data_IF_422730150191
#
_entry.id   IF_422730150191
#
_cell.length_a   1.000
_cell.length_b   1.000
_cell.length_c   1.000
_cell.angle_alpha   90.00
_cell.angle_beta   90.00
_cell.angle_gamma   90.00
#
_symmetry.space_group_name_H-M   'P 1'
#
loop_
_entity.id
_entity.type
_entity.pdbx_description
1 polymer ?
#
# COMPACT_ATOMS: atom_id res chain seq x y z
N UNK A 1 19.00 3.66 9.02
CA UNK A 1 17.64 3.97 7.91
C UNK A 1 17.58 5.33 8.38
N UNK A 2 16.88 5.45 9.52
CA UNK A 2 15.81 6.52 9.80
C UNK A 2 16.74 7.76 9.69
N UNK A 3 17.82 7.71 10.39
CA UNK A 3 19.02 9.08 10.20
C UNK A 3 19.35 9.81 8.85
N UNK A 4 19.98 9.25 8.45
CA UNK A 4 19.91 9.34 6.66
C UNK A 4 18.48 10.29 6.58
N UNK A 5 17.36 9.55 6.32
CA UNK A 5 15.66 10.11 5.94
C UNK A 5 15.50 11.36 6.82
N UNK A 6 15.88 11.20 8.06
CA UNK A 6 15.94 12.83 9.15
C UNK A 6 16.40 13.91 8.97
N UNK A 7 18.02 13.56 7.76
CA UNK A 7 18.80 14.10 7.37
C UNK A 7 18.80 14.89 6.39
N UNK A 8 17.80 13.99 5.19
CA UNK A 8 17.49 14.05 3.88
C UNK A 8 16.33 15.20 4.03
N UNK A 9 15.56 14.52 5.21
CA UNK A 9 13.84 15.42 5.20
C UNK A 9 14.61 17.09 6.27
N UNK A 10 15.79 17.15 6.65
CA UNK A 10 16.35 18.56 7.22
C UNK A 10 16.49 19.35 5.79
N UNK A 11 17.26 18.75 5.42
CA UNK A 11 17.87 19.68 3.93
C UNK A 11 16.42 20.24 3.26
N UNK A 12 15.46 19.38 2.94
CA UNK A 12 14.60 19.74 2.27
C UNK A 12 13.48 20.72 2.63
N UNK A 13 13.30 20.87 3.99
CA UNK A 13 12.66 21.80 4.75
C UNK A 13 13.83 22.92 5.28
N UNK A 14 14.65 23.47 4.53
CA UNK A 14 15.68 24.19 4.99
C UNK A 14 15.92 24.11 6.57
N UNK A 15 16.39 23.64 7.29
CA UNK A 15 16.44 23.23 8.83
C UNK A 15 18.05 22.69 9.06
N UNK A 16 19.08 23.52 8.54
CA UNK A 16 20.21 22.96 8.88
C UNK A 16 20.84 22.74 10.19
N UNK A 17 19.99 23.67 11.14
CA UNK A 17 20.78 23.48 12.56
C UNK A 17 19.62 22.54 13.33
N UNK A 18 18.88 21.48 13.11
CA UNK A 18 18.43 20.01 13.02
C UNK A 18 19.04 19.62 12.54
N UNK A 19 19.66 19.46 11.38
CA UNK A 19 20.74 18.23 10.89
C UNK A 19 21.69 18.09 11.71
N UNK A 20 22.61 19.50 12.08
CA UNK A 20 23.59 19.33 12.63
C UNK A 20 23.24 18.68 14.05
N UNK A 21 22.37 19.18 14.51
CA UNK A 21 22.10 18.30 16.32
C UNK A 21 22.11 17.25 15.61
N UNK A 22 21.17 16.44 15.06
CA UNK A 22 20.73 14.91 14.67
C UNK A 22 22.59 14.14 14.40
N UNK A 23 23.20 15.04 14.02
CA UNK A 23 24.59 14.77 14.07
C UNK A 23 25.59 14.92 15.24
N UNK A 24 25.75 15.79 15.33
CA UNK A 24 26.76 16.29 16.50
C UNK A 24 25.94 15.94 18.38
N UNK A 25 24.80 15.72 18.36
CA UNK A 25 24.12 15.66 19.70
C UNK A 25 23.89 14.09 19.50
N UNK A 26 23.81 13.84 20.68
CA UNK A 26 23.81 11.99 20.98
C UNK A 26 22.75 11.66 21.53
N UNK A 27 22.46 12.60 22.53
CA UNK A 27 20.91 12.27 23.64
C UNK A 27 19.97 12.54 22.77
N UNK A 28 20.00 13.93 21.50
CA UNK A 28 18.96 14.55 20.94
C UNK A 28 18.25 13.59 19.86
N UNK A 29 19.91 13.07 19.23
CA UNK A 29 19.50 11.80 18.30
C UNK A 29 18.66 10.71 19.07
N UNK A 30 18.88 9.94 19.84
CA UNK A 30 18.50 9.11 20.97
C UNK A 30 17.19 9.60 20.96
N UNK A 31 16.08 10.61 21.49
CA UNK A 31 15.69 10.92 22.17
C UNK A 31 14.01 11.29 20.94
N UNK A 32 14.70 11.43 19.58
CA UNK A 32 14.21 11.86 18.49
C UNK A 32 13.81 10.51 17.94
N UNK A 33 14.91 9.98 17.36
CA UNK A 33 14.93 8.74 17.16
C UNK A 33 13.83 7.34 18.20
N UNK A 34 13.77 7.72 19.51
CA UNK A 34 12.92 6.96 19.97
C UNK A 34 11.51 7.07 19.81
N UNK A 35 11.16 8.97 19.76
CA UNK A 35 10.18 9.33 19.67
C UNK A 35 9.38 8.94 18.18
N UNK A 36 10.07 8.53 16.69
CA UNK A 36 10.00 8.66 15.80
C UNK A 36 9.89 6.90 15.61
N UNK A 37 10.30 5.78 16.31
CA UNK A 37 10.42 4.51 16.09
C UNK A 37 8.80 4.11 16.47
N UNK A 38 8.68 5.39 17.94
CA UNK A 38 7.29 5.08 18.46
C UNK A 38 6.09 5.36 17.70
N UNK A 39 6.02 6.53 16.84
CA UNK A 39 5.41 6.74 15.78
C UNK A 39 4.74 6.37 14.73
N UNK A 40 5.82 5.36 14.44
CA UNK A 40 6.18 4.47 13.19
C UNK A 40 5.17 3.00 13.60
N UNK A 41 5.88 2.66 14.82
CA UNK A 41 5.33 1.44 15.22
C UNK A 41 3.30 1.58 15.41
N UNK A 42 3.50 3.12 15.90
CA UNK A 42 1.41 3.43 15.82
C UNK A 42 1.24 3.21 14.55
N UNK A 43 1.62 3.84 13.55
CA UNK A 43 1.41 4.10 11.97
C UNK A 43 1.23 2.93 11.15
N UNK A 44 2.05 1.73 11.37
CA UNK A 44 2.27 0.61 10.95
C UNK A 44 0.78 -0.41 11.98
N UNK A 45 1.17 -0.26 12.85
CA UNK A 45 -0.25 -1.10 13.71
C UNK A 45 -1.46 -0.75 13.13
N UNK A 46 -1.55 0.63 13.08
CA UNK A 46 -3.20 1.25 12.62
C UNK A 46 -3.63 0.79 11.23
N UNK A 47 -2.23 0.96 10.24
CA UNK A 47 -2.50 0.29 8.40
C UNK A 47 -2.56 -1.34 8.64
N UNK A 48 -2.41 -2.07 9.41
CA UNK A 48 -2.28 -3.38 9.57
C UNK A 48 -3.45 -4.13 10.01
N UNK A 49 -3.66 -3.16 10.85
CA UNK A 49 -5.64 -3.65 11.45
C UNK A 49 -6.39 -3.27 10.63
N UNK A 50 -6.51 -1.96 9.61
CA UNK A 50 -6.94 -2.01 8.32
C UNK A 50 -6.97 -2.80 7.86
N UNK A 51 -5.75 -3.38 7.25
CA UNK A 51 -5.55 -4.59 6.71
C UNK A 51 -6.15 -5.57 6.67
N UNK A 52 -5.63 -6.03 7.77
CA UNK A 52 -6.49 -7.08 8.71
C UNK A 52 -8.45 -7.06 8.49
N UNK A 53 -8.59 -6.19 9.18
CA UNK A 53 -10.41 -5.69 8.77
C UNK A 53 -10.82 -6.74 6.91
N UNK A 54 -9.99 -6.17 6.13
CA UNK A 54 -10.40 -6.14 4.93
C UNK A 54 -9.77 -7.32 4.22
N UNK A 55 -9.09 -8.15 4.42
CA UNK A 55 -8.09 -9.62 4.18
C UNK A 55 -8.92 -10.29 3.73
N UNK A 56 -10.02 -11.05 4.68
CA UNK A 56 -11.20 -11.90 4.08
C UNK A 56 -12.37 -11.71 3.47
N UNK A 57 -12.56 -10.39 3.33
CA UNK A 57 -13.21 -10.07 1.97
C UNK A 57 -12.59 -9.86 0.88
N UNK A 58 -11.45 -9.43 0.85
CA UNK A 58 -11.08 -9.47 -0.81
C UNK A 58 -9.96 -10.95 -1.29
N UNK A 59 -10.00 -11.69 -0.67
CA UNK A 59 -9.63 -13.32 -0.70
C UNK A 59 -10.23 -14.12 -0.45
N UNK A 60 -11.40 -13.96 -0.27
CA UNK A 60 -12.81 -14.73 0.02
C UNK A 60 -12.66 -15.71 0.94
N UNK A 61 -12.09 -15.65 2.12
CA UNK A 61 -12.26 -16.87 2.90
C UNK A 61 -13.37 -17.35 3.86
N UNK A 62 -14.36 -16.51 3.90
CA UNK A 62 -15.14 -17.50 4.68
C UNK A 62 -15.95 -17.86 3.34
N UNK A 63 -15.51 -18.29 2.30
CA UNK A 63 -16.36 -19.20 1.36
C UNK A 63 -15.70 -20.43 0.86
N UNK A 64 -13.51 -20.27 1.64
CA UNK A 64 -12.63 -21.03 1.12
C UNK A 64 -12.82 -22.38 2.50
N UNK A 65 -12.98 -23.59 2.03
CA UNK A 65 -12.63 -24.17 2.63
C UNK A 65 -11.64 -25.20 3.14
N UNK A 66 -10.54 -24.41 2.84
CA UNK A 66 -8.71 -24.87 3.33
C UNK A 66 -8.40 -23.33 3.26
N UNK A 67 -8.63 -22.52 3.91
CA UNK A 67 -8.03 -21.06 4.44
C UNK A 67 -6.69 -21.12 4.16
N UNK A 68 -6.03 -21.92 5.02
CA UNK A 68 -4.41 -22.35 5.90
C UNK A 68 -4.11 -22.40 4.24
N UNK A 69 -4.65 -23.35 3.37
CA UNK A 69 -3.74 -23.74 2.11
C UNK A 69 -3.61 -22.79 1.36
N UNK A 70 -5.11 -21.79 1.00
CA UNK A 70 -5.12 -20.88 0.41
C UNK A 70 -4.02 -19.70 0.66
N UNK A 71 -3.90 -19.40 2.21
CA UNK A 71 -2.83 -18.38 2.29
C UNK A 71 -1.48 -19.06 2.16
N UNK A 72 -1.08 -20.22 2.38
CA UNK A 72 0.02 -20.76 2.15
C UNK A 72 0.34 -20.74 0.51
N UNK A 73 -0.59 -21.49 -0.27
CA UNK A 73 -0.46 -20.82 -1.93
C UNK A 73 -0.41 -19.27 -2.72
N UNK A 74 -0.76 -18.49 -1.74
CA UNK A 74 -0.92 -16.91 -1.76
C UNK A 74 0.65 -16.33 -1.55
N UNK A 75 0.88 -16.63 -0.46
CA UNK A 75 2.44 -16.12 0.17
C UNK A 75 3.89 -17.16 -0.59
N UNK A 76 3.60 -18.16 -0.98
CA UNK A 76 4.78 -18.89 -1.66
C UNK A 76 5.16 -18.25 -2.44
N UNK A 77 3.93 -18.01 -3.83
CA UNK A 77 4.37 -17.66 -4.86
C UNK A 77 4.01 -15.77 -5.27
N UNK A 78 3.95 -15.08 -3.98
CA UNK A 78 3.67 -13.97 -3.55
C UNK A 78 2.26 -13.22 -4.41
N UNK A 79 1.35 -14.23 -5.02
CA UNK A 79 0.03 -14.26 -6.07
C UNK A 79 -0.39 -13.40 -5.55
N UNK A 80 -0.60 -12.97 -4.18
CA UNK A 80 -1.10 -12.11 -3.05
C UNK A 80 -1.76 -10.39 -4.18
N UNK A 81 -0.44 -9.46 -4.78
CA UNK A 81 -0.01 -9.14 -4.88
C UNK A 81 -1.09 -8.64 -6.62
N UNK A 82 -0.74 -9.69 -7.29
CA UNK A 82 -1.69 -9.82 -8.13
C UNK A 82 -2.91 -9.26 -8.60
N UNK A 83 -3.03 -8.20 -9.07
CA UNK A 83 -5.00 -7.92 -9.95
C UNK A 83 -5.76 -10.06 -10.28
N UNK A 84 -6.64 -9.57 -10.25
CA UNK A 84 -7.65 -10.39 -11.06
C UNK A 84 -8.01 -9.75 -12.22
N UNK A 85 -8.18 -11.18 -13.04
CA UNK A 85 -8.78 -10.79 -14.61
C UNK A 85 -10.44 -10.95 -14.38
N UNK A 86 -11.04 -11.30 -15.28
CA UNK A 86 -12.27 -10.89 -15.50
C UNK A 86 -13.53 -12.28 -15.42
N UNK A 87 -12.28 -13.46 -15.26
CA UNK A 87 -12.51 -14.88 -14.45
C UNK A 87 -12.09 -14.91 -12.75
N UNK A 88 -11.69 -14.38 -12.58
CA UNK A 88 -11.13 -14.16 -10.98
C UNK A 88 -10.01 -14.77 -10.76
N UNK A 89 -9.38 -14.76 -11.98
CA UNK A 89 -7.94 -15.94 -12.31
C UNK A 89 -6.65 -14.62 -11.89
N UNK A 90 -5.96 -14.84 -10.98
CA UNK A 90 -4.40 -14.36 -11.47
C UNK A 90 -4.09 -14.00 -12.27
N UNK A 91 -3.93 -12.31 -12.71
CA UNK A 91 -3.55 -12.20 -13.57
C UNK A 91 -1.76 -11.43 -13.69
N UNK A 92 -1.32 -12.11 -13.72
CA UNK A 92 0.45 -11.64 -13.89
C UNK A 92 0.98 -10.19 -14.68
N UNK A 93 0.09 -9.57 -16.11
CA UNK A 93 0.07 -8.43 -16.13
C UNK A 93 -0.26 -7.49 -15.17
N UNK A 94 -0.36 -7.41 -13.81
CA UNK A 94 -1.53 -6.50 -13.24
C UNK A 94 -0.23 -6.54 -11.72
N UNK A 95 0.35 -6.66 -11.75
CA UNK A 95 1.30 -6.61 -10.10
C UNK A 95 1.05 -5.52 -9.71
N UNK A 96 0.67 -5.69 -7.76
CA UNK A 96 0.47 -4.76 -7.43
C UNK A 96 -1.02 -4.10 -7.05
N UNK A 97 -1.36 -4.60 -8.06
CA UNK A 97 -3.20 -4.16 -8.41
C UNK A 97 -4.15 -5.40 -8.01
N UNK A 98 -3.67 -5.70 -6.58
CA UNK A 98 -5.35 -6.68 -6.27
C UNK A 98 -5.39 -5.55 -5.04
N UNK A 99 -6.93 -5.96 -5.11
CA UNK A 99 -7.82 -4.78 -4.64
C UNK A 99 -7.39 -5.17 -3.01
N UNK A 100 -6.85 -6.05 -2.23
CA UNK A 100 -6.66 -5.68 -1.17
C UNK A 100 -5.87 -5.04 -0.80
N UNK A 101 -4.29 -4.53 -2.04
CA UNK A 101 -3.37 -4.02 -1.60
C UNK A 101 -3.82 -1.88 -2.21
N UNK A 102 -4.84 -1.95 -3.16
CA UNK A 102 -5.37 -0.96 -3.58
C UNK A 102 -5.89 -0.21 -2.29
N UNK A 103 -6.98 -0.95 -1.55
CA UNK A 103 -7.68 -0.80 0.09
C UNK A 103 -7.22 0.05 0.50
N UNK A 104 -5.78 -1.01 1.15
CA UNK A 104 -4.90 -0.46 2.38
C UNK A 104 -4.12 0.36 1.41
N UNK A 105 -4.02 0.84 0.34
CA UNK A 105 -2.85 2.61 -0.29
C UNK A 105 -4.07 3.38 -0.20
N UNK A 106 -5.21 3.07 -0.31
CA UNK A 106 -6.30 4.59 -0.47
C UNK A 106 -6.07 4.86 1.42
N UNK A 107 -5.96 3.61 2.61
CA UNK A 107 -5.86 4.27 3.69
C UNK A 107 -5.15 4.70 4.43
N UNK A 108 -3.49 4.61 3.89
CA UNK A 108 -2.87 5.47 4.02
C UNK A 108 -2.80 6.39 3.17
N UNK A 109 -2.98 6.74 2.36
CA UNK A 109 -3.56 7.98 1.37
C UNK A 109 -4.41 9.25 1.76
N UNK A 110 -5.59 8.53 2.55
CA UNK A 110 -6.28 9.16 3.40
C UNK A 110 -5.91 9.66 4.78
N UNK A 111 -5.01 9.00 5.19
CA UNK A 111 -4.36 9.26 6.68
C UNK A 111 -3.33 9.93 6.84
N UNK A 112 -2.14 9.83 5.49
CA UNK A 112 -0.82 10.41 5.26
C UNK A 112 -0.36 11.48 4.62
N UNK A 113 -1.07 11.21 3.24
CA UNK A 113 -0.66 12.06 2.25
C UNK A 113 -1.70 13.30 1.21
N UNK A 114 -2.57 13.34 1.72
CA UNK A 114 -4.05 13.91 1.25
C UNK A 114 -2.95 15.26 1.00
N UNK A 115 -2.06 16.05 1.96
CA UNK A 115 -1.62 17.26 1.94
C UNK A 115 0.04 17.05 1.39
N UNK A 116 -0.30 16.14 0.83
CA UNK A 116 1.47 15.66 0.36
C UNK A 116 1.49 15.64 -1.35
N UNK A 117 0.28 15.81 -1.97
CA UNK A 117 0.36 15.74 -3.13
C UNK A 117 1.32 15.74 -4.76
N UNK A 118 2.13 16.71 -4.26
CA UNK A 118 3.53 17.51 -4.55
C UNK A 118 4.86 16.21 -4.73
N UNK A 119 4.24 15.03 -3.92
CA UNK A 119 5.31 13.87 -4.11
C UNK A 119 4.71 13.33 -4.83
N UNK A 120 4.02 12.96 -5.40
CA UNK A 120 3.52 11.66 -6.40
C UNK A 120 4.12 12.38 -7.40
N UNK A 121 5.23 12.44 -8.11
CA UNK A 121 6.23 12.31 -9.33
C UNK A 121 6.44 11.39 -10.38
N UNK A 122 6.14 11.59 -11.33
CA UNK A 122 6.54 11.10 -12.77
C UNK A 122 7.82 10.03 -12.84
N UNK A 123 7.61 8.97 -12.78
CA UNK A 123 9.09 8.36 -13.27
C UNK A 123 9.28 8.87 -14.55
N UNK A 124 8.60 9.19 -15.50
CA UNK A 124 9.21 9.25 -16.70
C UNK A 124 8.99 10.92 -16.79
N UNK A 125 10.02 12.30 -16.73
CA UNK A 125 10.13 13.52 -16.29
C UNK A 125 10.06 14.01 -18.03
N UNK A 126 10.65 13.21 -18.89
CA UNK A 126 10.39 13.49 -20.05
C UNK A 126 9.56 13.35 -21.20
N UNK A 127 8.89 13.12 -21.13
CA UNK A 127 7.28 12.35 -21.79
C UNK A 127 7.27 14.29 -21.76
N UNK A 128 6.19 14.30 -22.64
CA UNK A 128 5.64 15.90 -22.67
C UNK A 128 4.01 15.70 -21.85
N UNK A 129 3.42 14.26 -21.91
CA UNK A 129 2.01 14.22 -21.82
C UNK A 129 2.41 13.26 -20.30
N UNK A 130 3.01 12.28 -20.56
CA UNK A 130 3.13 11.54 -18.78
C UNK A 130 4.30 12.41 -17.72
N UNK A 131 5.17 12.82 -17.60
CA UNK A 131 5.37 14.34 -16.93
C UNK A 131 4.33 14.46 -15.85
N UNK A 132 3.39 14.61 -16.20
CA UNK A 132 1.73 14.90 -15.59
C UNK A 132 0.95 14.51 -14.50
N UNK A 133 1.50 13.02 -14.99
CA UNK A 133 0.64 11.78 -14.22
C UNK A 133 1.67 11.65 -12.92
N UNK A 134 0.66 11.75 -11.91
CA UNK A 134 1.25 11.15 -10.39
C UNK A 134 0.93 9.98 -10.53
N UNK A 135 2.06 9.36 -10.05
CA UNK A 135 2.36 8.16 -9.35
C UNK A 135 2.43 8.26 -7.91
N UNK A 136 2.22 6.91 -7.24
CA UNK A 136 2.32 6.13 -6.13
C UNK A 136 4.08 5.95 -5.23
N UNK A 137 4.28 6.83 -4.56
CA UNK A 137 5.49 6.41 -4.23
C UNK A 137 6.18 4.83 -4.09
N UNK A 138 7.47 4.64 -4.58
CA UNK A 138 7.41 2.88 -3.96
C UNK A 138 7.39 2.74 -2.44
N UNK A 139 7.95 3.66 -1.80
CA UNK A 139 7.71 2.98 -0.03
C UNK A 139 6.63 3.13 0.19
N UNK A 140 5.51 3.38 -0.47
CA UNK A 140 4.00 3.88 -0.04
C UNK A 140 3.08 2.14 -0.69
N UNK A 141 4.18 1.78 -1.80
CA UNK A 141 3.36 0.06 -2.46
C UNK A 141 4.24 -0.69 -1.77
N UNK A 142 5.18 -0.77 -1.52
CA UNK A 142 6.17 -1.93 -0.85
C UNK A 142 5.47 -1.42 1.31
N UNK A 143 5.26 -0.68 1.15
CA UNK A 143 4.74 -0.90 2.70
C UNK A 143 3.12 -1.27 2.70
N UNK A 144 2.43 -0.50 1.82
CA UNK A 144 0.70 -1.54 1.80
C UNK A 144 1.06 -2.89 1.64
N UNK A 145 1.63 -3.75 0.73
CA UNK A 145 2.38 -4.91 0.56
C UNK A 145 2.62 -5.65 1.49
N UNK A 146 3.22 -5.09 2.43
CA UNK A 146 3.78 -5.64 3.63
C UNK A 146 2.94 -6.20 4.79
N UNK A 147 1.87 -4.54 4.81
CA UNK A 147 0.62 -5.00 5.74
C UNK A 147 0.18 -5.50 5.03
N UNK A 148 -0.41 -5.90 4.26
CA UNK A 148 -1.89 -7.17 3.40
C UNK A 148 -0.69 -8.38 3.62
N UNK A 149 0.70 -8.58 3.47
CA UNK A 149 1.36 -9.52 3.92
C UNK A 149 1.04 -10.76 4.96
N UNK A 150 1.24 -9.12 5.98
CA UNK A 150 1.18 -9.53 7.47
C UNK A 150 -0.03 -9.78 8.01
N UNK A 151 -1.32 -9.32 7.48
CA UNK A 151 -2.77 -9.63 7.81
C UNK A 151 -2.26 -11.04 7.02
N UNK A 152 -2.59 -11.56 5.90
CA UNK A 152 -2.58 -12.83 5.93
C UNK A 152 -2.44 -13.60 6.36
N UNK A 153 -0.64 -13.73 7.72
CA UNK A 153 -0.02 -14.91 8.33
C UNK A 153 -1.24 -14.94 9.48
N UNK A 154 -2.15 -13.88 9.77
CA UNK A 154 -3.54 -14.26 10.79
C UNK A 154 -4.28 -15.15 10.28
N UNK A 155 -4.18 -15.70 9.31
CA UNK A 155 -4.98 -16.74 8.57
C UNK A 155 -4.10 -18.10 8.22
N UNK A 156 -2.80 -18.25 8.33
CA UNK A 156 -1.96 -18.90 7.53
C UNK A 156 -2.21 -20.52 8.39
N UNK A 157 -2.65 -20.81 9.80
CA UNK A 157 -3.53 -21.67 9.96
C UNK A 157 -4.80 -22.40 10.01
N UNK A 158 -5.53 -21.36 8.88
CA UNK A 158 -7.14 -21.40 8.69
C UNK A 158 -7.95 -20.93 9.29
N UNK A 159 -7.47 -20.68 10.87
CA UNK A 159 -8.45 -19.82 11.11
C UNK A 159 -7.73 -18.59 11.92
N UNK A 160 -8.42 -17.49 12.05
CA UNK A 160 -7.69 -15.97 12.63
C UNK A 160 -7.20 -16.33 13.80
N UNK A 161 -5.80 -16.02 13.67
CA UNK A 161 -5.09 -16.29 14.68
C UNK A 161 -4.96 -14.68 15.41
N UNK A 162 -5.04 -13.25 16.49
CA UNK A 162 -4.73 -12.34 16.55
C UNK A 162 -3.31 -12.10 17.29
N UNK A 163 -2.46 -12.01 16.44
CA UNK A 163 -0.83 -11.66 16.92
C UNK A 163 -0.78 -10.66 16.96
N UNK A 164 0.33 -9.76 18.03
CA UNK A 164 0.89 -8.97 17.80
C UNK A 164 1.32 -8.30 16.29
N UNK A 165 1.23 -7.14 15.96
CA UNK A 165 2.20 -6.80 14.63
C UNK A 165 3.51 -6.39 15.50
N UNK A 166 4.43 -7.16 14.77
CA UNK A 166 5.82 -7.04 14.90
C UNK A 166 6.45 -6.29 13.65
N UNK A 167 6.87 -4.95 13.79
CA UNK A 167 7.52 -4.14 12.53
C UNK A 167 8.77 -5.46 12.31
N UNK A 168 9.67 -5.86 13.24
CA UNK A 168 10.80 -5.75 12.49
C UNK A 168 10.92 -7.24 11.74
N UNK A 169 10.04 -8.28 12.04
CA UNK A 169 9.99 -9.34 11.59
C UNK A 169 9.04 -9.32 9.70
N UNK A 170 8.53 -8.32 9.42
CA UNK A 170 8.38 -7.92 8.44
C UNK A 170 9.75 -6.58 7.60
N UNK A 171 10.05 -6.57 7.94
CA UNK A 171 11.41 -5.47 7.40
C UNK A 171 12.02 -5.96 6.06
N UNK A 172 11.97 -7.32 5.98
CA UNK A 172 12.63 -8.15 5.12
C UNK A 172 11.80 -8.32 3.61
N UNK A 173 10.53 -8.79 3.60
CA UNK A 173 9.43 -7.86 3.13
C UNK A 173 9.27 -6.57 2.45
N UNK A 174 9.60 -6.03 3.27
CA UNK A 174 9.24 -4.30 3.09
C UNK A 174 10.62 -4.15 2.12
N UNK A 175 11.93 -4.19 2.72
CA UNK A 175 13.18 -4.08 1.27
C UNK A 175 13.15 -4.76 0.18
N UNK A 176 12.41 -6.14 0.41
CA UNK A 176 12.34 -6.91 -0.96
C UNK A 176 11.47 -6.34 -2.00
N UNK A 177 9.99 -5.78 -1.62
CA UNK A 177 8.89 -4.80 -2.69
C UNK A 177 10.07 -3.62 -2.98
N UNK A 178 10.79 -3.00 -2.03
CA UNK A 178 11.37 -1.99 -2.63
C UNK A 178 12.50 -1.67 -3.50
N UNK A 179 13.59 -3.07 -3.11
CA UNK A 179 14.08 -3.20 -4.27
C UNK A 179 13.68 -4.13 -5.54
N UNK A 180 12.69 -4.83 -5.70
CA UNK A 180 11.74 -4.80 -6.78
C UNK A 180 10.93 -3.80 -7.48
N UNK A 181 10.65 -2.58 -7.23
CA UNK A 181 10.05 -1.88 -7.62
C UNK A 181 11.10 -1.04 -7.88
N UNK A 182 12.08 -0.47 -7.16
CA UNK A 182 13.54 0.60 -8.02
C UNK A 182 13.68 -0.19 -8.95
N UNK A 183 14.07 -1.67 -9.04
CA UNK A 183 14.70 -2.32 -10.68
C UNK A 183 13.81 -2.33 -11.39
N UNK A 184 12.38 -2.18 -11.12
CA UNK A 184 11.46 -1.82 -12.48
C UNK A 184 11.46 -0.53 -12.89
N UNK A 185 12.01 0.38 -12.06
CA UNK A 185 12.15 1.91 -12.62
C UNK A 185 13.14 1.83 -13.01
N UNK A 186 14.09 1.72 -12.56
CA UNK A 186 15.52 1.76 -13.24
C UNK A 186 15.91 1.54 -14.49
N UNK A 187 15.10 0.00 -15.01
CA UNK A 187 15.25 -0.66 -15.72
C UNK A 187 14.80 -0.28 -17.28
N UNK A 188 15.08 0.40 -18.48
CA UNK A 188 14.58 0.74 -19.66
C UNK A 188 12.97 -0.03 -20.14
N UNK A 189 13.94 -1.10 -20.37
CA UNK A 189 12.21 -1.80 -20.20
C UNK A 189 11.02 -2.16 -19.68
N UNK A 190 11.42 -1.87 -18.47
CA UNK A 190 10.39 -1.78 -17.82
C UNK A 190 9.90 -0.45 -17.22
N UNK A 191 10.40 0.52 -17.18
CA UNK A 191 9.91 1.86 -16.69
C UNK A 191 8.56 2.24 -17.25
N UNK A 192 8.39 2.36 -18.65
CA UNK A 192 7.12 2.34 -19.03
C UNK A 192 6.41 1.25 -17.92
N UNK A 193 6.03 0.38 -18.12
CA UNK A 193 5.26 -0.34 -17.27
C UNK A 193 4.79 0.03 -15.82
N UNK A 194 6.10 -0.14 -15.06
CA UNK A 194 6.18 0.84 -13.80
C UNK A 194 5.89 2.24 -13.14
N UNK A 195 5.93 3.58 -14.78
CA UNK A 195 5.08 4.33 -14.73
C UNK A 195 3.31 3.91 -14.80
N UNK A 196 3.01 2.99 -15.94
CA UNK A 196 1.53 2.87 -15.80
C UNK A 196 1.02 1.94 -14.67
N UNK A 197 1.68 1.12 -14.33
CA UNK A 197 1.40 0.41 -13.12
C UNK A 197 1.15 1.89 -11.52
N UNK A 198 2.17 2.45 -11.63
CA UNK A 198 2.45 3.58 -10.52
C UNK A 198 0.99 4.38 -10.72
N UNK A 199 0.88 5.08 -11.45
CA UNK A 199 -0.10 5.95 -12.35
C UNK A 199 -1.27 5.25 -11.66
N UNK A 200 -1.58 4.13 -12.44
CA UNK A 200 -2.80 3.62 -12.51
C UNK A 200 -3.09 3.43 -10.56
N UNK A 201 -2.51 2.93 -9.81
CA UNK A 201 -2.20 2.81 -8.51
C UNK A 201 -2.82 4.12 -7.82
N UNK A 202 -2.40 5.33 -8.18
CA UNK A 202 -2.35 6.40 -7.77
C UNK A 202 -4.06 6.87 -7.74
N UNK A 203 -4.56 6.51 -9.38
CA UNK A 203 -5.39 7.06 -9.86
C UNK A 203 -6.85 5.64 -9.25
N UNK A 204 -6.41 4.88 -8.55
CA UNK A 204 -7.54 3.78 -7.86
C UNK A 204 -7.33 4.22 -6.50
N UNK A 205 -6.34 4.96 -6.03
CA UNK A 205 -5.98 5.27 -4.81
C UNK A 205 -6.48 6.59 -4.40
N UNK A 206 -7.15 7.41 -5.16
CA UNK A 206 -7.43 8.80 -5.00
C UNK A 206 -9.01 8.87 -5.86
N UNK A 207 -9.29 7.62 -6.15
CA UNK A 207 -10.71 7.54 -6.66
C UNK A 207 -11.35 6.82 -5.95
N UNK A 208 -12.30 6.91 -5.00
CA UNK A 208 -13.33 6.95 -4.22
C UNK A 208 -13.93 5.72 -5.10
N UNK A 209 -13.62 4.35 -5.33
CA UNK A 209 -14.41 3.24 -5.04
C UNK A 209 -14.96 2.98 -4.00
N UNK A 210 -16.03 3.78 -3.96
CA UNK A 210 -16.95 2.92 -3.20
C UNK A 210 -17.51 2.31 -4.13
N UNK A 211 -17.04 0.76 -3.61
CA UNK A 211 -17.83 0.00 -3.97
C UNK A 211 -19.32 -0.88 -3.85
N UNK A 212 -20.16 0.35 -4.27
CA UNK A 212 -21.72 -0.22 -3.83
C UNK A 212 -22.07 -1.09 -5.12
N UNK A 213 -21.40 -1.93 -5.37
CA UNK A 213 -21.95 -2.69 -6.37
C UNK A 213 -22.90 -3.53 -5.85
N UNK A 214 -23.64 -3.60 -4.76
CA UNK A 214 -24.50 -3.74 -4.59
C UNK A 214 -25.97 -2.64 -4.09
N UNK A 215 -25.79 -1.40 -4.28
CA UNK A 215 -26.47 -0.23 -4.22
C UNK A 215 -26.77 0.48 -5.63
N UNK A 216 -26.11 0.33 -6.77
CA UNK A 216 -26.24 1.23 -7.85
C UNK A 216 -27.32 0.26 -8.43
N UNK A 217 -27.43 -1.09 -8.83
CA UNK A 217 -28.23 -1.97 -9.11
C UNK A 217 -29.80 -1.38 -8.42
N UNK A 218 -29.53 -1.80 -7.44
CA UNK A 218 -31.19 -1.19 -6.41
C UNK A 218 -32.08 -0.14 -7.01
N UNK A 219 -31.06 1.21 -7.55
CA UNK A 219 -31.66 2.33 -8.09
C UNK A 219 -32.36 1.86 -9.28
N UNK A 220 -31.52 1.00 -10.09
CA UNK A 220 -31.90 0.70 -11.48
C UNK A 220 -33.07 -0.10 -11.92
N UNK A 221 -33.99 -0.66 -10.75
CA UNK A 221 -34.72 -1.61 -10.35
C UNK A 221 -35.97 -0.73 -10.07
N UNK A 222 -35.81 0.64 -9.60
CA UNK A 222 -36.88 1.52 -8.88
C UNK A 222 -37.87 1.73 -9.99
N UNK A 223 -38.92 1.28 -10.35
CA UNK A 223 -40.05 1.69 -11.17
C UNK A 223 -40.75 2.96 -10.39
N UNK A 224 -40.40 4.01 -10.39
CA UNK A 224 -40.85 5.18 -9.72
C UNK A 224 -42.46 5.68 -10.59
N UNK A 225 -42.48 5.00 -11.97
CA UNK A 225 -43.76 5.07 -12.09
C UNK A 225 -44.88 4.21 -12.00
N UNK A 226 -45.01 3.39 -10.94
CA UNK A 226 -45.74 2.44 -10.67
C UNK A 226 -46.54 3.35 -9.21
N UNK A 227 -46.23 4.18 -8.23
CA UNK A 227 -46.28 4.31 -7.07
C UNK A 227 -47.60 5.25 -7.30
N UNK A 228 -48.70 4.72 -6.73
CA UNK A 228 -50.14 5.76 -6.73
C UNK A 228 -49.84 6.80 -5.58
N UNK A 229 -50.26 7.81 -5.70
CA UNK A 229 -50.52 9.05 -5.32
C UNK A 229 -50.26 9.15 -3.93
#
# INVERSE_FOLDING_TARGET
MILNALCQATDTLDQPEIADRIIRDKTYREDLGSQLNIRLGIICSNIHNVANLKIDGHYNFKHCRDRGQRVKDLLAQNTFIYGLNANERVDGALPYQHSAVIATLQEIHKAYCVVHTNRYESSIPDDPIRSKEHEVPIPMVAFAVTMVRAALLHWQTGNFVDMKFNADEHVNTYKYHLQVLEMMKEKPETRKKFHRMMSNLYTATTNRSDNPTAGLHSIQILDLAGMEE
#
